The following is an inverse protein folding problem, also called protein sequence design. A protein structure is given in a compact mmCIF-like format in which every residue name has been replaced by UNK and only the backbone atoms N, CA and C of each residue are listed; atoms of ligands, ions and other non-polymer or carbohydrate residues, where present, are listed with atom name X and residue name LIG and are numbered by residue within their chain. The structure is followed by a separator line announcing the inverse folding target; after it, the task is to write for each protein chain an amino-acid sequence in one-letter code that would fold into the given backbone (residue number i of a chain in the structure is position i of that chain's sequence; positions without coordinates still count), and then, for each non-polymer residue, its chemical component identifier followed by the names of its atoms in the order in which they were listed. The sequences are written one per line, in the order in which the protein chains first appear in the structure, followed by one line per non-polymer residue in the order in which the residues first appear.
data_IF_461650508238
#
_entry.id   IF_461650508238
#
_cell.length_a   1.000
_cell.length_b   1.000
_cell.length_c   1.000
_cell.angle_alpha   90.00
_cell.angle_beta   90.00
_cell.angle_gamma   90.00
#
_symmetry.space_group_name_H-M   'P 1'
#
loop_
_entity.id
_entity.type
_entity.pdbx_description
1 polymer ?
#
# COMPACT_ATOMS: atom_id res chain seq x y z
N UNK A 1 -5.86 8.43 -2.06
CA UNK A 1 -6.91 8.22 -0.79
C UNK A 1 -6.12 8.06 0.44
N UNK A 2 -6.73 8.41 1.97
CA UNK A 2 -6.18 8.45 3.29
C UNK A 2 -7.12 7.42 3.87
N UNK A 3 -6.25 6.85 4.80
CA UNK A 3 -6.75 5.99 5.78
C UNK A 3 -6.53 6.66 7.47
N UNK A 4 -7.55 7.35 8.04
CA UNK A 4 -6.99 7.46 9.50
C UNK A 4 -6.52 6.22 10.44
N UNK A 5 -6.87 6.66 11.87
CA UNK A 5 -6.71 5.92 12.38
C UNK A 5 -7.72 5.46 13.35
N UNK A 6 -7.95 3.94 13.15
CA UNK A 6 -9.24 3.53 13.93
C UNK A 6 -10.40 3.44 12.62
N UNK A 7 -9.86 3.94 11.77
CA UNK A 7 -10.80 3.74 9.80
C UNK A 7 -10.41 2.62 9.59
N UNK A 8 -11.91 2.02 9.05
CA UNK A 8 -12.14 0.75 8.41
C UNK A 8 -12.30 1.15 6.69
N UNK A 9 -11.39 0.77 6.17
CA UNK A 9 -11.29 0.79 4.49
C UNK A 9 -11.85 -0.44 3.55
N UNK A 10 -12.81 -0.35 2.74
CA UNK A 10 -12.80 -1.10 2.26
C UNK A 10 -13.12 -0.85 0.60
N UNK A 11 -12.63 -1.63 -0.49
CA UNK A 11 -12.12 -1.82 -2.14
C UNK A 11 -13.35 -2.62 -2.94
N UNK A 12 -14.29 -1.80 -3.49
CA UNK A 12 -15.09 -2.97 -4.13
C UNK A 12 -14.99 -2.29 -5.24
N UNK A 13 -15.70 -3.22 -6.27
CA UNK A 13 -15.66 -3.22 -7.96
C UNK A 13 -15.58 -4.42 -8.66
N UNK A 14 -16.14 -4.54 -9.56
CA UNK A 14 -16.03 -5.81 -10.76
C UNK A 14 -14.60 -6.38 -11.13
N UNK A 15 -14.69 -7.48 -11.41
CA UNK A 15 -13.64 -8.83 -11.93
C UNK A 15 -13.27 -7.73 -12.76
N UNK A 16 -11.82 -7.93 -12.61
CA UNK A 16 -10.47 -7.51 -13.54
C UNK A 16 -10.70 -5.80 -13.23
N UNK A 17 -11.26 -5.11 -12.01
CA UNK A 17 -11.14 -3.60 -11.93
C UNK A 17 -9.77 -3.11 -11.44
N UNK A 18 -8.98 -4.36 -11.17
CA UNK A 18 -7.35 -3.86 -10.68
C UNK A 18 -7.21 -3.99 -8.77
N UNK A 19 -8.13 -4.35 -8.29
CA UNK A 19 -8.10 -4.35 -6.85
C UNK A 19 -7.25 -5.67 -6.24
N UNK A 20 -7.22 -6.63 -6.57
CA UNK A 20 -5.91 -7.36 -5.96
C UNK A 20 -4.24 -7.32 -6.49
N UNK A 21 -4.62 -6.39 -7.85
CA UNK A 21 -3.05 -5.70 -7.85
C UNK A 21 -3.28 -4.92 -7.06
N UNK A 22 -4.08 -3.76 -6.53
CA UNK A 22 -3.62 -2.89 -5.76
C UNK A 22 -3.37 -3.32 -4.11
N UNK A 23 -4.40 -4.37 -3.62
CA UNK A 23 -3.87 -4.93 -2.44
C UNK A 23 -2.15 -5.40 -2.25
N UNK A 24 -1.47 -5.88 -3.40
CA UNK A 24 -0.56 -6.69 -3.39
C UNK A 24 0.29 -5.67 -3.23
N UNK A 25 -0.02 -4.23 -3.82
CA UNK A 25 1.18 -3.33 -3.92
C UNK A 25 1.52 -2.58 -2.76
N UNK A 26 -0.28 -2.47 -2.21
CA UNK A 26 -0.02 -1.81 -0.62
C UNK A 26 0.55 -3.02 0.47
N UNK A 27 0.53 -3.96 0.41
CA UNK A 27 1.50 -5.21 1.29
C UNK A 27 2.64 -5.34 0.31
N UNK A 28 3.03 -4.49 -0.25
CA UNK A 28 4.16 -4.24 -1.00
C UNK A 28 4.93 -6.16 -1.22
N UNK A 29 4.76 -6.66 -1.76
CA UNK A 29 4.67 -8.01 -2.46
C UNK A 29 4.67 -7.58 -4.25
N UNK A 30 4.14 -6.38 -4.55
CA UNK A 30 4.84 -5.75 -5.88
C UNK A 30 5.30 -4.65 -5.84
N UNK A 31 6.35 -4.69 -5.60
CA UNK A 31 6.91 -3.05 -5.62
C UNK A 31 6.52 -2.05 -6.62
N UNK A 32 6.21 -0.94 -6.87
CA UNK A 32 5.27 -0.19 -7.58
C UNK A 32 6.89 0.99 -8.34
N UNK A 33 6.93 0.69 -9.76
CA UNK A 33 8.05 1.43 -10.29
C UNK A 33 8.00 2.75 -9.97
N UNK A 34 6.68 3.45 -9.38
CA UNK A 34 6.33 4.67 -9.60
C UNK A 34 4.88 5.41 -8.42
N UNK A 35 4.91 6.19 -7.95
CA UNK A 35 3.77 6.79 -7.04
C UNK A 35 4.51 6.78 -5.56
N UNK A 36 3.51 7.37 -4.53
CA UNK A 36 3.71 7.41 -3.38
C UNK A 36 3.03 6.88 -2.28
N UNK A 37 3.68 6.24 -1.30
CA UNK A 37 2.49 5.11 0.05
C UNK A 37 3.43 5.68 0.99
N UNK A 38 2.67 6.39 1.72
CA UNK A 38 2.98 6.80 3.14
C UNK A 38 2.41 6.36 4.29
N UNK A 39 2.87 6.26 5.22
CA UNK A 39 2.56 5.60 6.74
C UNK A 39 3.11 6.52 7.84
N UNK A 40 2.33 7.48 8.17
CA UNK A 40 2.72 8.45 9.18
C UNK A 40 3.38 9.16 7.90
N UNK A 41 4.56 9.36 8.56
CA UNK A 41 5.77 10.68 7.90
C UNK A 41 6.60 9.63 6.70
N UNK A 42 6.53 8.40 7.14
CA UNK A 42 7.41 7.43 6.28
C UNK A 42 6.85 7.04 4.62
N UNK A 43 7.94 7.21 4.00
CA UNK A 43 7.37 7.12 2.26
C UNK A 43 8.03 5.42 2.14
N UNK A 44 7.40 4.62 2.28
CA UNK A 44 7.47 3.24 1.99
C UNK A 44 8.19 2.89 0.86
N UNK A 45 7.87 3.18 -0.60
CA UNK A 45 8.26 3.26 -1.27
C UNK A 45 9.91 3.80 -1.78
N UNK A 46 10.36 4.63 -0.92
CA UNK A 46 11.45 5.09 -0.85
C UNK A 46 12.27 4.29 0.25
N UNK A 47 11.46 3.68 0.91
CA UNK A 47 12.53 2.53 1.77
C UNK A 47 13.16 1.52 1.59
N UNK A 48 14.22 0.82 2.04
CA UNK A 48 15.01 -0.14 2.05
C UNK A 48 13.90 -1.45 1.84
N UNK A 49 14.53 -2.86 1.77
CA UNK A 49 13.59 -3.68 2.31
C UNK A 49 13.33 -4.39 3.49
N UNK A 50 14.86 -3.53 4.14
CA UNK A 50 14.82 -3.92 5.46
C UNK A 50 13.44 -3.39 6.21
N UNK A 51 13.94 -1.61 6.11
CA UNK A 51 12.51 -1.15 7.06
C UNK A 51 11.49 -1.26 6.56
N UNK A 52 11.13 -1.92 5.02
CA UNK A 52 9.97 -2.87 4.86
C UNK A 52 9.12 -3.94 5.73
N UNK A 53 10.75 -4.74 6.38
CA UNK A 53 9.95 -5.69 7.38
C UNK A 53 9.05 -5.62 8.48
N UNK A 54 9.32 -4.51 8.65
CA UNK A 54 8.89 -3.79 9.89
C UNK A 54 7.44 -3.57 9.80
N UNK A 55 6.82 -3.33 9.02
CA UNK A 55 5.47 -2.74 7.94
C UNK A 55 4.36 -4.04 8.12
N UNK A 56 5.39 -5.42 7.98
CA UNK A 56 4.54 -6.60 7.44
C UNK A 56 4.40 -7.51 8.69
#
# INVERSE_FOLDING_TARGET
MRVGPSEIFSIFGHSGAGKSPLIRSLNLLQRRTSGLVRVGCVDLLASGDEALRQFR
#
